data_IF_585497569906
#
_entry.id   IF_585497569906
#
_cell.length_a   1.000
_cell.length_b   1.000
_cell.length_c   1.000
_cell.angle_alpha   90.00
_cell.angle_beta   90.00
_cell.angle_gamma   90.00
#
_symmetry.space_group_name_H-M   'P 1'
#
loop_
_entity.id
_entity.type
_entity.pdbx_description
1 polymer ?
#
# COMPACT_ATOMS: atom_id res chain seq x y z
N UNK A 1 -21.66 -8.77 -3.50
CA UNK A 1 -21.44 -8.81 -1.87
C UNK A 1 -20.00 -9.16 -1.58
N UNK A 2 -19.34 -9.03 -0.28
CA UNK A 2 -17.93 -9.28 -0.32
C UNK A 2 -18.19 -9.69 1.03
N UNK A 3 -17.74 -11.29 1.36
CA UNK A 3 -17.82 -11.82 2.83
C UNK A 3 -15.65 -12.23 3.00
N UNK A 4 -15.96 -11.28 4.48
CA UNK A 4 -14.75 -11.90 5.39
C UNK A 4 -14.70 -13.26 5.92
N UNK A 5 -14.00 -14.38 5.20
CA UNK A 5 -14.31 -15.65 5.53
C UNK A 5 -13.34 -15.36 7.37
N UNK A 6 -11.96 -15.39 6.70
CA UNK A 6 -10.67 -15.49 7.68
C UNK A 6 -10.09 -14.35 7.78
N UNK A 7 -9.49 -14.44 8.80
CA UNK A 7 -8.55 -13.38 9.60
C UNK A 7 -7.45 -14.17 9.71
N UNK A 8 -5.95 -13.78 9.60
CA UNK A 8 -4.52 -14.48 10.08
C UNK A 8 -4.16 -13.33 10.55
N UNK A 9 -3.34 -13.15 11.77
CA UNK A 9 -2.14 -12.16 12.37
C UNK A 9 -1.43 -12.91 13.50
N UNK A 10 -0.57 -12.45 13.11
CA UNK A 10 0.50 -13.73 14.18
C UNK A 10 0.28 -12.92 15.65
N UNK A 11 0.24 -11.88 15.65
CA UNK A 11 -0.13 -11.53 16.96
C UNK A 11 -1.62 -11.53 17.28
N UNK A 12 -1.92 -11.81 16.94
CA UNK A 12 -4.02 -12.43 17.34
C UNK A 12 -3.89 -12.61 18.93
N UNK A 13 -4.62 -11.63 19.60
CA UNK A 13 -5.28 -12.16 20.90
C UNK A 13 -6.52 -12.12 21.52
N UNK A 14 -6.89 -12.28 22.54
CA UNK A 14 -8.50 -12.24 22.90
C UNK A 14 -9.86 -11.15 22.43
N UNK A 15 -8.93 -9.97 22.74
CA UNK A 15 -9.78 -8.67 22.49
C UNK A 15 -9.76 -8.37 20.85
N UNK A 16 -8.82 -8.66 19.99
CA UNK A 16 -9.08 -8.36 18.89
C UNK A 16 -9.91 -9.81 18.36
N UNK A 17 -10.04 -10.54 18.65
CA UNK A 17 -10.54 -11.95 18.55
C UNK A 17 -11.98 -11.84 18.21
N UNK A 18 -12.58 -11.45 19.63
CA UNK A 18 -13.52 -10.82 20.02
C UNK A 18 -14.22 -9.99 19.01
N UNK A 19 -13.39 -8.61 18.74
CA UNK A 19 -13.91 -7.55 17.91
C UNK A 19 -14.60 -8.40 16.46
N UNK A 20 -13.62 -9.38 15.91
CA UNK A 20 -13.58 -9.49 14.55
C UNK A 20 -14.55 -10.27 14.47
N UNK A 21 -14.83 -11.34 15.29
CA UNK A 21 -15.83 -12.28 15.44
C UNK A 21 -17.42 -11.06 15.60
N UNK A 22 -17.69 -10.44 16.06
CA UNK A 22 -18.30 -9.01 16.11
C UNK A 22 -18.48 -8.57 14.56
N UNK A 23 -17.95 -8.34 14.35
CA UNK A 23 -17.82 -7.90 12.52
C UNK A 23 -18.62 -9.17 11.63
N UNK A 24 -18.63 -10.32 12.00
CA UNK A 24 -18.69 -11.37 11.19
C UNK A 24 -17.94 -12.53 10.69
N UNK A 25 -15.99 -11.74 10.92
CA UNK A 25 -15.39 -12.62 10.85
C UNK A 25 -15.74 -14.76 11.05
N UNK A 26 -15.63 -15.35 10.45
CA UNK A 26 -15.91 -16.93 10.40
C UNK A 26 -15.18 -17.32 11.26
N UNK A 27 -13.45 -17.08 10.40
CA UNK A 27 -12.66 -17.92 11.03
C UNK A 27 -11.34 -17.08 11.43
N UNK A 28 -10.64 -17.28 12.47
CA UNK A 28 -9.79 -16.56 13.33
C UNK A 28 -8.18 -16.86 13.18
N UNK A 29 -6.85 -16.92 12.86
CA UNK A 29 -6.10 -17.60 12.52
C UNK A 29 -4.87 -16.80 13.25
N UNK A 30 -3.80 -17.48 13.63
CA UNK A 30 -1.94 -16.86 13.81
C UNK A 30 -1.37 -17.24 12.31
N UNK A 31 -1.89 -17.81 11.38
CA UNK A 31 -1.01 -18.47 10.51
C UNK A 31 -1.41 -17.92 8.56
N UNK A 32 -0.90 -17.22 8.50
CA UNK A 32 -1.57 -16.84 6.68
C UNK A 32 -1.77 -18.13 5.83
N UNK A 33 -0.59 -19.37 5.77
CA UNK A 33 -1.08 -20.29 5.34
C UNK A 33 -2.38 -21.21 5.25
N UNK A 34 -3.57 -20.85 6.20
CA UNK A 34 -4.94 -21.64 6.48
C UNK A 34 -5.42 -20.97 5.42
N UNK A 35 -5.43 -19.40 5.04
CA UNK A 35 -5.81 -18.71 4.65
C UNK A 35 -5.80 -18.92 2.64
N UNK A 36 -4.29 -18.88 2.71
CA UNK A 36 -3.26 -19.43 0.96
C UNK A 36 -4.02 -20.92 1.07
N UNK A 37 -4.50 -21.93 2.02
CA UNK A 37 -4.64 -23.13 1.68
C UNK A 37 -6.24 -23.22 1.23
N UNK A 38 -7.11 -22.57 1.37
CA UNK A 38 -8.69 -22.62 1.82
C UNK A 38 -9.12 -21.94 0.14
N UNK A 39 -9.88 -23.42 -0.53
CA UNK A 39 -9.81 -23.29 -1.95
C UNK A 39 -11.21 -22.12 -1.83
N UNK A 40 -12.09 -21.91 -0.50
CA UNK A 40 -12.77 -21.38 -0.75
C UNK A 40 -13.13 -19.75 -0.63
N UNK A 41 -11.47 -19.52 -0.42
CA UNK A 41 -11.07 -17.89 -0.38
C UNK A 41 -11.18 -17.53 -1.98
N UNK A 42 -11.14 -16.43 -2.70
CA UNK A 42 -10.89 -16.10 -3.89
C UNK A 42 -10.21 -15.13 -3.95
N UNK A 43 -9.84 -14.41 -2.76
CA UNK A 43 -8.93 -12.92 -2.99
C UNK A 43 -8.43 -12.85 -1.44
N UNK A 44 -7.30 -12.28 -1.48
CA UNK A 44 -6.76 -12.04 -0.30
C UNK A 44 -6.65 -10.53 -0.11
N UNK A 45 -6.60 -10.29 0.94
CA UNK A 45 -6.52 -8.34 1.39
C UNK A 45 -4.85 -8.56 2.64
N UNK A 46 -3.84 -8.48 2.07
CA UNK A 46 -2.38 -7.94 2.70
C UNK A 46 -2.20 -6.72 3.39
N UNK A 47 -2.30 -6.56 4.01
CA UNK A 47 -2.04 -5.69 5.23
C UNK A 47 -1.51 -5.71 6.40
N UNK A 48 -0.30 -6.24 6.26
CA UNK A 48 0.58 -6.52 7.44
C UNK A 48 1.81 -5.56 7.23
N UNK A 49 3.04 -5.93 7.83
CA UNK A 49 4.23 -4.77 7.61
C UNK A 49 4.62 -4.75 6.14
N UNK A 50 5.48 -3.94 5.81
CA UNK A 50 5.66 -3.95 4.52
C UNK A 50 6.70 -5.05 3.78
N UNK A 51 7.61 -5.29 5.20
CA UNK A 51 8.72 -6.09 4.83
C UNK A 51 8.24 -7.79 4.13
N UNK A 52 7.04 -8.15 4.64
CA UNK A 52 6.27 -9.30 4.29
C UNK A 52 5.28 -9.46 3.22
N UNK A 53 4.89 -8.00 2.26
CA UNK A 53 4.28 -7.42 1.03
C UNK A 53 4.33 -8.67 0.14
N UNK A 54 5.68 -8.44 -0.47
CA UNK A 54 6.34 -9.15 -1.62
C UNK A 54 5.78 -10.46 -1.33
N UNK A 55 6.19 -11.32 -0.84
CA UNK A 55 6.31 -12.73 0.22
C UNK A 55 4.95 -13.11 -0.34
N UNK A 56 3.97 -12.67 0.67
CA UNK A 56 2.57 -12.95 0.44
C UNK A 56 2.18 -12.80 -0.79
N UNK A 57 2.25 -11.24 -1.52
CA UNK A 57 1.65 -11.41 -3.22
C UNK A 57 2.20 -12.71 -3.75
N UNK A 58 3.44 -13.20 -3.43
CA UNK A 58 3.83 -14.33 -4.39
C UNK A 58 3.18 -15.72 -3.44
N UNK A 59 3.27 -15.75 -2.78
CA UNK A 59 2.31 -16.94 -2.07
C UNK A 59 1.20 -16.70 -2.44
N UNK A 60 0.18 -15.86 -2.42
CA UNK A 60 -1.32 -15.69 -2.88
C UNK A 60 -1.30 -16.25 -4.62
N UNK A 61 -0.50 -15.22 -5.15
CA UNK A 61 -0.72 -15.45 -7.12
C UNK A 61 -0.01 -17.10 -7.06
N UNK A 62 0.67 -17.66 -6.60
CA UNK A 62 0.99 -19.21 -6.49
C UNK A 62 -0.36 -19.83 -6.05
N UNK A 63 -1.23 -19.78 -5.02
CA UNK A 63 -2.24 -20.22 -4.83
C UNK A 63 -3.52 -19.90 -5.45
N UNK A 64 -3.72 -19.02 -6.46
CA UNK A 64 -4.14 -18.95 -7.69
C UNK A 64 -5.77 -17.57 -6.77
N UNK A 65 -4.95 -16.91 -6.11
CA UNK A 65 -6.05 -15.59 -5.02
C UNK A 65 -5.90 -14.53 -5.76
N UNK A 66 -6.97 -13.90 -5.92
CA UNK A 66 -6.47 -12.45 -6.32
C UNK A 66 -6.37 -11.35 -5.16
N UNK A 67 -5.65 -10.27 -5.38
CA UNK A 67 -4.64 -9.57 -4.08
C UNK A 67 -5.02 -7.94 -4.15
N UNK A 68 -5.24 -8.04 -3.17
CA UNK A 68 -5.45 -6.43 -2.80
C UNK A 68 -3.90 -6.28 -1.49
N UNK A 69 -3.59 -5.56 -2.12
CA UNK A 69 -1.70 -5.32 -0.98
C UNK A 69 -1.95 -3.72 -0.66
N UNK A 70 -1.58 -3.48 0.19
CA UNK A 70 -1.34 -2.01 1.14
C UNK A 70 0.26 -1.93 -0.08
N UNK A 71 0.99 -0.28 0.19
CA UNK A 71 1.34 0.41 -0.21
C UNK A 71 2.75 0.20 0.88
N UNK A 72 3.75 0.10 0.43
CA UNK A 72 4.89 0.08 -0.32
C UNK A 72 4.56 -1.84 -0.86
N UNK A 73 4.66 -2.47 -1.95
CA UNK A 73 4.89 -3.84 -2.06
C UNK A 73 6.15 -4.00 -1.51
N UNK A 74 7.80 -3.79 -1.55
CA UNK A 74 8.86 -3.85 -0.69
C UNK A 74 9.92 -2.83 -1.20
N UNK A 75 10.47 -2.52 -0.48
CA UNK A 75 11.69 -1.76 -0.56
C UNK A 75 12.83 -2.02 -1.76
N UNK A 76 12.75 -3.54 -1.92
CA UNK A 76 13.73 -3.79 -3.33
C UNK A 76 12.79 -3.76 -3.99
N UNK A 77 13.10 -3.56 -5.04
CA UNK A 77 12.71 -3.45 -6.49
C UNK A 77 12.56 -4.49 -7.61
N UNK A 78 13.82 -5.52 -6.91
CA UNK A 78 13.95 -6.58 -7.34
C UNK A 78 12.91 -7.57 -7.17
N UNK A 79 12.48 -7.80 -5.99
CA UNK A 79 11.18 -8.30 -5.61
C UNK A 79 10.11 -7.27 -5.61
N UNK A 80 9.91 -6.15 -5.82
CA UNK A 80 8.86 -5.91 -6.53
C UNK A 80 8.80 -6.18 -7.84
N UNK A 81 9.53 -6.52 -8.51
CA UNK A 81 9.15 -6.93 -9.73
C UNK A 81 8.88 -8.60 -9.98
N UNK A 82 9.40 -9.45 -8.91
CA UNK A 82 9.56 -10.48 -9.16
C UNK A 82 7.62 -11.08 -8.33
N UNK A 83 7.43 -10.17 -7.46
CA UNK A 83 5.79 -10.02 -6.75
C UNK A 83 4.41 -9.72 -7.99
N UNK A 84 4.47 -8.85 -8.94
CA UNK A 84 4.47 -8.39 -9.96
C UNK A 84 4.16 -9.57 -11.57
N UNK A 85 5.49 -9.79 -11.11
CA UNK A 85 5.40 -10.46 -12.38
C UNK A 85 4.96 -12.30 -12.29
N UNK A 86 5.03 -12.51 -11.10
CA UNK A 86 4.30 -13.57 -10.56
C UNK A 86 3.11 -14.02 -10.25
N UNK A 87 2.04 -12.38 -9.92
CA UNK A 87 0.98 -12.50 -10.00
C UNK A 87 0.62 -12.57 -11.67
N UNK A 88 1.30 -12.01 -12.80
CA UNK A 88 0.84 -11.54 -14.25
C UNK A 88 0.96 -13.29 -14.43
N UNK A 89 1.67 -14.17 -14.26
CA UNK A 89 2.29 -15.31 -14.82
C UNK A 89 1.24 -16.69 -14.37
N UNK A 90 0.81 -15.89 -13.07
CA UNK A 90 -0.83 -16.96 -12.43
C UNK A 90 -1.79 -16.24 -12.79
N UNK A 91 -2.27 -15.27 -13.62
CA UNK A 91 -3.38 -14.25 -14.07
C UNK A 91 -4.14 -13.90 -13.44
N UNK A 92 -3.53 -13.34 -12.26
CA UNK A 92 -4.87 -13.37 -10.58
C UNK A 92 -3.83 -11.71 -11.10
N UNK A 93 -5.80 -11.30 -10.30
CA UNK A 93 -5.82 -9.85 -10.33
C UNK A 93 -4.80 -9.18 -9.16
N UNK A 94 -3.77 -8.27 -9.44
CA UNK A 94 -2.93 -7.81 -8.35
C UNK A 94 -3.45 -6.03 -8.29
N UNK A 95 -4.23 -5.60 -6.89
CA UNK A 95 -4.10 -3.94 -6.96
C UNK A 95 -3.37 -3.57 -5.73
N UNK A 96 -2.85 -2.24 -5.73
CA UNK A 96 -2.27 -2.31 -4.88
C UNK A 96 -2.92 -1.05 -4.24
N UNK A 97 -2.96 -0.72 -2.66
CA UNK A 97 -3.67 0.06 -1.75
C UNK A 97 -3.23 1.54 -2.15
N UNK A 98 -3.23 2.43 -3.20
CA UNK A 98 -3.05 3.56 -3.43
C UNK A 98 -4.14 4.04 -3.44
N UNK A 99 -4.97 4.35 -1.93
CA UNK A 99 -5.90 5.01 -1.41
C UNK A 99 -6.67 5.97 -2.02
N UNK A 100 -5.47 6.94 -1.97
CA UNK A 100 -6.02 8.52 -2.95
C UNK A 100 -6.47 8.72 -4.31
N UNK A 101 -6.37 7.48 -4.71
CA UNK A 101 -7.25 7.11 -6.61
C UNK A 101 -8.73 7.15 -6.09
N UNK A 102 -8.87 6.48 -4.94
CA UNK A 102 -10.45 6.57 -4.71
C UNK A 102 -10.90 7.39 -4.01
N UNK A 103 -10.53 8.58 -3.58
CA UNK A 103 -10.96 9.46 -2.59
C UNK A 103 -11.75 10.07 -3.29
N UNK A 104 -12.90 11.10 -3.07
CA UNK A 104 -13.58 11.42 -3.54
C UNK A 104 -12.97 13.23 -3.97
N UNK A 105 -12.52 13.27 -3.70
CA UNK A 105 -11.75 15.27 -3.42
C UNK A 105 -10.62 14.63 -4.59
N UNK A 106 -9.56 13.55 -4.53
CA UNK A 106 -8.61 13.38 -5.33
C UNK A 106 -9.44 12.90 -7.07
N UNK A 107 -10.74 12.35 -7.08
CA UNK A 107 -11.04 11.50 -7.62
C UNK A 107 -11.77 12.73 -9.01
N UNK A 108 -12.20 13.76 -7.83
CA UNK A 108 -12.91 14.90 -8.21
C UNK A 108 -11.98 16.17 -9.35
N UNK A 109 -10.46 16.09 -8.86
CA UNK A 109 -9.83 16.94 -9.64
C UNK A 109 -9.12 15.71 -10.81
N UNK A 110 -9.11 14.53 -10.69
CA UNK A 110 -8.42 13.71 -11.86
C UNK A 110 -9.68 13.58 -12.82
N UNK A 111 -11.16 13.59 -12.63
CA UNK A 111 -11.86 13.85 -13.38
C UNK A 111 -11.73 15.37 -14.10
N UNK A 112 -11.70 16.14 -13.19
CA UNK A 112 -11.78 17.71 -13.75
C UNK A 112 -10.36 17.89 -15.10
N UNK A 113 -9.29 16.73 -14.99
CA UNK A 113 -8.42 16.91 -16.01
C UNK A 113 -8.75 15.90 -17.01
N UNK A 114 -9.08 14.85 -16.57
CA UNK A 114 -9.39 13.77 -18.29
C UNK A 114 -11.04 14.45 -18.63
N UNK A 115 -11.62 15.25 -18.47
CA UNK A 115 -12.48 16.36 -19.20
C UNK A 115 -12.04 17.39 -19.69
N UNK A 116 -10.99 17.61 -19.84
CA UNK A 116 -10.27 18.73 -20.38
C UNK A 116 -10.84 20.31 -19.82
N UNK A 117 -11.52 20.22 -18.84
CA UNK A 117 -11.90 21.56 -18.37
C UNK A 117 -10.84 22.53 -17.42
N UNK A 118 -9.76 21.98 -17.25
CA UNK A 118 -8.77 22.82 -17.34
C UNK A 118 -7.56 22.78 -18.11
N UNK A 119 -7.77 22.42 -19.38
CA UNK A 119 -6.99 21.92 -20.46
C UNK A 119 -6.05 21.29 -19.99
N UNK A 120 -4.78 21.05 -20.49
CA UNK A 120 -3.48 20.41 -20.68
C UNK A 120 -2.70 20.71 -19.33
N UNK A 121 -2.47 19.77 -18.51
CA UNK A 121 -1.47 20.07 -17.49
C UNK A 121 -0.44 20.48 -17.44
N UNK A 122 0.18 21.63 -16.91
CA UNK A 122 1.52 22.04 -17.07
C UNK A 122 2.35 22.23 -15.58
N UNK A 123 1.62 22.05 -14.89
CA UNK A 123 2.41 21.67 -13.00
C UNK A 123 1.43 21.34 -12.37
N UNK A 124 2.04 20.52 -11.59
CA UNK A 124 1.17 19.81 -10.28
C UNK A 124 2.21 19.86 -9.18
N UNK A 125 1.43 20.69 -7.82
CA UNK A 125 1.99 21.07 -7.04
C UNK A 125 1.36 20.07 -5.88
N UNK A 126 1.73 19.27 -5.15
CA UNK A 126 0.82 18.59 -4.09
C UNK A 126 1.90 19.19 -2.65
N UNK A 127 0.74 19.37 -1.56
CA UNK A 127 1.41 19.33 -0.26
C UNK A 127 1.00 18.67 0.72
N UNK A 128 1.54 17.80 1.24
CA UNK A 128 1.20 16.86 2.29
C UNK A 128 1.82 16.65 3.32
N UNK A 129 1.27 16.83 5.06
CA UNK A 129 1.64 17.00 5.99
C UNK A 129 0.94 16.40 7.02
N UNK A 130 1.64 15.33 7.77
CA UNK A 130 0.82 14.75 8.84
C UNK A 130 0.77 16.07 10.46
N UNK A 131 0.04 15.74 11.01
CA UNK A 131 -0.26 16.83 12.21
C UNK A 131 0.89 16.33 13.59
N UNK A 132 1.25 15.41 13.61
CA UNK A 132 2.60 14.68 14.03
C UNK A 132 3.81 14.26 13.60
N UNK A 133 4.62 14.08 14.20
CA UNK A 133 5.42 13.28 13.42
C UNK A 133 5.43 11.29 13.92
N UNK A 134 6.37 10.91 13.21
CA UNK A 134 6.39 9.70 13.53
C UNK A 134 6.91 9.18 14.79
N UNK A 135 6.21 7.75 15.66
CA UNK A 135 7.62 7.30 16.60
C UNK A 135 8.90 6.90 15.66
N UNK A 136 9.84 7.41 16.48
CA UNK A 136 10.76 6.88 16.26
C UNK A 136 11.33 5.62 15.80
N UNK A 137 10.46 4.82 16.52
CA UNK A 137 10.56 3.09 16.50
C UNK A 137 9.95 2.67 15.32
N UNK A 138 9.11 3.85 14.21
CA UNK A 138 8.37 3.56 13.36
C UNK A 138 9.22 4.11 12.56
N UNK A 139 9.74 4.83 12.22
CA UNK A 139 10.74 5.76 11.23
C UNK A 139 11.82 4.67 10.84
N UNK A 140 12.76 3.73 11.86
CA UNK A 140 13.67 2.62 11.67
C UNK A 140 12.95 2.02 10.83
N UNK A 141 11.34 1.37 10.24
CA UNK A 141 11.16 0.45 9.62
C UNK A 141 10.17 0.80 8.46
N UNK A 142 9.73 1.81 7.99
CA UNK A 142 8.58 2.49 7.54
C UNK A 142 9.58 2.60 6.08
N UNK A 143 10.67 2.77 6.11
CA UNK A 143 11.65 3.51 4.58
C UNK A 143 11.41 4.66 4.66
N UNK A 144 11.14 5.70 5.79
CA UNK A 144 11.48 7.31 5.76
C UNK A 144 10.21 7.86 4.95
N UNK A 145 10.42 8.94 4.73
CA UNK A 145 9.06 9.67 4.46
C UNK A 145 8.71 9.47 3.21
N UNK A 146 9.88 9.20 2.00
CA UNK A 146 9.85 8.63 0.96
C UNK A 146 9.00 7.31 0.08
N UNK A 147 8.79 6.23 1.27
CA UNK A 147 8.48 5.75 1.27
C UNK A 147 7.10 5.70 1.72
N UNK A 148 6.91 6.06 2.56
CA UNK A 148 5.69 5.96 3.62
C UNK A 148 4.53 7.05 3.44
N UNK A 149 5.22 7.87 3.35
CA UNK A 149 4.22 9.43 2.97
C UNK A 149 3.97 9.70 1.52
N UNK A 150 5.10 10.41 0.98
CA UNK A 150 5.40 10.62 -0.17
C UNK A 150 5.17 9.66 -1.95
N UNK A 151 5.38 8.51 -1.12
CA UNK A 151 5.44 7.57 -2.46
C UNK A 151 3.75 7.54 -3.15
N UNK A 152 2.43 8.29 -1.84
CA UNK A 152 0.89 8.54 -1.94
C UNK A 152 0.85 9.92 -3.08
N UNK A 153 2.16 10.82 -3.23
CA UNK A 153 2.22 11.87 -3.81
C UNK A 153 2.78 11.56 -5.05
N UNK A 154 3.61 11.01 -5.40
CA UNK A 154 4.25 10.42 -6.39
C UNK A 154 3.14 9.38 -7.23
N UNK A 155 2.41 8.71 -6.63
CA UNK A 155 1.40 7.91 -7.36
C UNK A 155 0.43 9.10 -7.68
N UNK A 156 0.08 10.28 -7.35
CA UNK A 156 -1.22 10.87 -7.64
C UNK A 156 -0.44 11.75 -8.34
N UNK A 157 0.96 12.01 -8.65
CA UNK A 157 1.15 13.16 -9.67
C UNK A 157 1.34 12.20 -10.94
N UNK A 158 1.68 11.02 -10.84
CA UNK A 158 1.55 10.01 -12.07
C UNK A 158 0.24 9.92 -12.58
N UNK A 159 -0.70 9.44 -11.74
CA UNK A 159 -2.02 9.89 -11.94
C UNK A 159 -2.46 10.98 -13.08
N UNK A 160 -2.33 12.15 -12.08
CA UNK A 160 -3.21 13.31 -12.92
C UNK A 160 -2.08 13.56 -13.77
N UNK A 161 -0.92 13.30 -14.35
CA UNK A 161 -0.15 13.83 -15.62
C UNK A 161 -0.60 12.37 -16.50
N UNK A 162 -1.39 11.43 -16.50
CA UNK A 162 -2.03 10.48 -17.85
C UNK A 162 -1.11 9.60 -17.99
N UNK A 163 0.14 9.31 -17.02
CA UNK A 163 1.08 8.22 -17.71
C UNK A 163 2.04 8.74 -18.26
N UNK A 164 2.55 10.44 -17.63
CA UNK A 164 3.98 10.51 -18.47
C UNK A 164 4.88 10.46 -18.25
N UNK A 165 5.86 9.93 -18.75
CA UNK A 165 6.89 9.43 -18.25
C UNK A 165 7.69 10.63 -17.58
N UNK A 166 8.34 10.15 -16.17
CA UNK A 166 9.29 10.98 -15.64
C UNK A 166 10.84 11.15 -16.01
N UNK A 167 11.46 12.10 -16.56
CA UNK A 167 12.63 12.31 -17.53
C UNK A 167 13.40 12.64 -16.16
N UNK A 168 13.81 13.60 -14.79
CA UNK A 168 14.30 14.25 -13.86
C UNK A 168 13.50 14.36 -12.80
N UNK A 169 14.39 14.08 -11.76
CA UNK A 169 13.90 13.75 -10.07
C UNK A 169 15.12 14.86 -9.53
N UNK A 170 14.52 15.61 -8.83
CA UNK A 170 15.34 16.46 -8.00
C UNK A 170 14.36 15.98 -6.38
N UNK A 171 15.75 15.93 -5.52
CA UNK A 171 15.07 15.95 -4.26
C UNK A 171 15.80 16.81 -2.92
N UNK A 172 15.20 17.23 -2.09
CA UNK A 172 16.03 17.97 -1.02
C UNK A 172 15.35 17.46 0.36
N UNK A 173 16.07 17.21 1.06
CA UNK A 173 15.12 17.22 2.79
C UNK A 173 16.06 17.78 3.50
N UNK A 174 15.60 17.97 5.06
CA UNK A 174 16.43 18.37 6.58
C UNK A 174 15.20 18.03 7.29
N UNK A 175 15.97 17.46 7.96
CA UNK A 175 15.40 17.30 9.75
C UNK A 175 14.97 18.75 10.66
N UNK A 176 13.89 18.53 10.48
CA UNK A 176 12.80 20.03 10.84
C UNK A 176 12.50 20.19 12.34
N UNK A 177 12.32 18.73 13.51
CA UNK A 177 11.69 18.81 14.29
C UNK A 177 12.26 18.08 15.22
N UNK A 178 13.08 16.72 15.38
CA UNK A 178 13.28 16.44 16.00
C UNK A 178 14.13 15.00 15.33
N UNK A 179 16.07 15.61 16.27
CA UNK A 179 16.88 15.37 15.76
C UNK A 179 17.35 13.36 15.24
N UNK A 180 16.73 12.61 16.70
CA UNK A 180 16.55 11.43 16.45
C UNK A 180 15.82 11.00 15.21
N UNK A 181 15.38 11.92 14.42
CA UNK A 181 14.46 11.52 12.77
C UNK A 181 16.03 11.13 12.17
N UNK A 182 16.53 12.36 11.89
CA UNK A 182 17.85 11.63 11.37
C UNK A 182 18.90 10.88 11.81
N UNK A 183 18.84 10.91 12.73
CA UNK A 183 19.73 9.25 13.54
C UNK A 183 19.15 7.87 13.13
N UNK A 184 17.58 7.89 12.89
CA UNK A 184 16.84 6.90 12.44
C UNK A 184 16.98 6.30 10.67
N UNK A 185 18.17 7.50 9.83
CA UNK A 185 18.00 7.46 8.93
C UNK A 185 16.70 7.92 7.76
N UNK A 186 15.72 9.17 8.40
CA UNK A 186 15.23 9.60 7.40
C UNK A 186 15.48 11.21 7.18
N UNK A 187 14.28 12.65 6.96
CA UNK A 187 14.95 13.50 7.11
C UNK A 187 13.35 14.38 7.57
#
# INVERSE_FOLDING_TARGET
EVEIKTVADPFMNEETEKFLRKCGVQNVTKDAEDILQDEEIDAVLICSSTDTHSKYIIEAARAGKHIFCEKPIDYDLGKVREAIQTAEDAGVKLQIGFCRRFDHNHRGVYDMVQSGRIGKVQMIKISSRDPEPPAIEYVKVSGGIFYDMMIHDFDMARFLAGGAEVTEVVAAGSVLIDPAIGEAGDV
#
